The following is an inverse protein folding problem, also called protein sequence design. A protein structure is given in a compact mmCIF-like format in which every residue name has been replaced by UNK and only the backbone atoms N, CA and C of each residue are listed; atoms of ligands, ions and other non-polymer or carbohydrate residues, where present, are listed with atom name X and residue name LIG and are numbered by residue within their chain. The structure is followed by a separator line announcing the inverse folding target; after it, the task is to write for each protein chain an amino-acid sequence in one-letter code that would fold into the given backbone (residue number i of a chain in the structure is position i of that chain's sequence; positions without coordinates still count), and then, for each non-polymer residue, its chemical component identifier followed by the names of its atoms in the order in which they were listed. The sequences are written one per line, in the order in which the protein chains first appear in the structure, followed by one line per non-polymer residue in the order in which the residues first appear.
data_IF_583993826254
#
_entry.id   IF_583993826254
#
_cell.length_a   1.000
_cell.length_b   1.000
_cell.length_c   1.000
_cell.angle_alpha   90.00
_cell.angle_beta   90.00
_cell.angle_gamma   90.00
#
_symmetry.space_group_name_H-M   'P 1'
#
loop_
_entity.id
_entity.type
_entity.pdbx_description
1 polymer ?
#
# COMPACT_ATOMS: atom_id res chain seq x y z
N UNK A 1 -12.07 6.17 13.50
CA UNK A 1 -11.64 7.95 13.30
C UNK A 1 -10.80 8.28 12.19
N UNK A 2 -9.95 7.80 12.16
CA UNK A 2 -8.56 8.05 11.45
C UNK A 2 -7.39 8.74 11.60
N UNK A 3 -7.52 8.82 13.42
CA UNK A 3 -6.49 9.34 14.61
C UNK A 3 -5.18 8.09 14.28
N UNK A 4 -3.81 8.92 14.05
CA UNK A 4 -2.69 8.36 14.36
C UNK A 4 -2.47 8.18 15.39
N UNK A 5 -2.06 6.38 15.23
CA UNK A 5 -1.84 5.58 17.20
C UNK A 5 -0.64 5.96 17.75
N UNK A 6 0.19 5.25 16.56
CA UNK A 6 1.78 5.22 16.21
C UNK A 6 1.81 5.45 14.81
N UNK A 7 3.18 5.72 14.76
CA UNK A 7 3.54 6.42 13.26
C UNK A 7 5.20 6.23 14.07
N UNK A 8 6.35 5.15 13.10
CA UNK A 8 7.54 5.40 13.38
C UNK A 8 7.92 4.85 12.06
N UNK A 9 10.07 5.47 11.80
CA UNK A 9 10.78 4.46 10.90
C UNK A 9 12.07 4.20 11.55
N UNK A 10 12.70 3.42 10.53
CA UNK A 10 13.92 2.87 11.47
C UNK A 10 14.89 3.78 10.73
N UNK A 11 15.70 3.82 11.85
CA UNK A 11 16.99 5.16 11.78
C UNK A 11 16.10 6.60 11.89
N UNK A 12 15.80 6.61 12.92
CA UNK A 12 15.54 8.23 12.97
C UNK A 12 16.32 9.03 13.51
N UNK A 13 16.22 10.44 12.85
CA UNK A 13 16.81 11.60 13.68
C UNK A 13 17.25 11.58 15.13
N UNK A 14 18.02 12.25 15.68
CA UNK A 14 18.21 12.67 17.10
C UNK A 14 18.16 14.40 16.92
N UNK A 15 16.45 14.60 17.61
CA UNK A 15 16.20 15.77 17.63
C UNK A 15 17.09 16.87 18.75
N UNK A 16 17.89 16.50 18.98
CA UNK A 16 18.70 17.35 20.00
C UNK A 16 19.44 17.50 19.07
N UNK A 17 20.50 16.68 18.35
CA UNK A 17 21.43 17.17 17.33
C UNK A 17 21.04 16.84 16.23
N UNK A 18 20.15 17.90 15.55
CA UNK A 18 19.34 17.48 14.31
C UNK A 18 20.36 17.62 13.26
N UNK A 19 21.29 18.12 13.44
CA UNK A 19 22.45 18.30 12.28
C UNK A 19 23.53 17.35 11.70
N UNK A 20 23.07 16.35 12.85
CA UNK A 20 24.50 15.56 12.77
C UNK A 20 23.66 14.05 12.25
N UNK A 21 24.33 13.22 10.95
CA UNK A 21 24.34 12.36 10.07
C UNK A 21 23.62 10.80 11.25
N UNK A 22 22.93 10.16 11.04
CA UNK A 22 22.59 8.60 11.54
C UNK A 22 23.89 7.67 10.63
N UNK A 23 24.10 6.95 11.25
CA UNK A 23 25.07 6.25 10.90
C UNK A 23 25.02 5.66 9.14
N UNK A 24 23.57 5.27 8.71
CA UNK A 24 23.35 4.96 7.28
C UNK A 24 23.61 6.13 6.57
N UNK A 25 23.57 7.28 6.86
CA UNK A 25 23.29 8.39 6.29
C UNK A 25 24.81 8.60 6.10
N UNK A 26 25.52 8.50 7.34
CA UNK A 26 27.03 8.71 7.15
C UNK A 26 28.11 8.00 6.57
N UNK A 27 27.24 5.84 6.19
CA UNK A 27 27.90 4.92 5.46
C UNK A 27 27.99 5.84 3.89
N UNK A 28 26.51 6.09 3.70
CA UNK A 28 25.80 6.49 2.15
C UNK A 28 27.22 7.87 1.61
N UNK A 29 27.28 8.46 2.34
CA UNK A 29 28.11 9.98 2.31
C UNK A 29 29.54 9.18 1.95
N UNK A 30 30.23 8.87 2.91
CA UNK A 30 31.74 8.06 3.01
C UNK A 30 31.63 7.08 1.63
N UNK A 31 30.65 6.28 1.47
CA UNK A 31 30.51 5.64 0.11
C UNK A 31 30.50 6.40 -1.06
N UNK A 32 30.15 7.43 -1.26
CA UNK A 32 29.75 8.35 -2.30
C UNK A 32 31.41 8.74 -2.53
N UNK A 33 32.79 8.88 -1.99
CA UNK A 33 34.22 8.96 -2.21
C UNK A 33 34.28 10.54 -2.70
N UNK A 34 33.40 11.85 -2.06
CA UNK A 34 33.25 12.53 -2.08
C UNK A 34 34.70 13.22 -1.55
N UNK A 35 35.45 14.65 -1.81
CA UNK A 35 36.15 15.14 -1.16
C UNK A 35 35.52 16.10 0.17
N UNK A 36 35.96 15.64 1.17
CA UNK A 36 35.38 16.71 2.85
C UNK A 36 35.53 18.04 1.82
N UNK A 37 34.32 19.03 2.34
CA UNK A 37 34.56 20.62 2.34
C UNK A 37 34.12 20.94 0.63
N UNK A 38 34.15 20.14 -0.21
CA UNK A 38 33.97 20.28 -1.61
C UNK A 38 32.09 20.93 -1.47
N UNK A 39 32.12 21.32 -2.64
CA UNK A 39 30.62 21.55 -2.98
C UNK A 39 29.47 20.34 -3.04
N UNK A 40 30.29 19.45 -3.42
CA UNK A 40 29.50 17.80 -3.83
C UNK A 40 29.26 17.59 -2.70
N UNK A 41 30.16 17.89 -1.63
CA UNK A 41 30.17 16.75 -0.42
C UNK A 41 29.23 17.62 0.21
N UNK A 42 28.89 18.89 -0.02
CA UNK A 42 28.48 19.92 1.01
C UNK A 42 26.89 19.45 0.49
N UNK A 43 26.40 19.04 -1.01
CA UNK A 43 25.68 18.89 -1.67
C UNK A 43 24.84 17.60 -0.96
N UNK A 44 25.60 16.63 -1.34
CA UNK A 44 25.21 15.19 -0.53
C UNK A 44 24.85 14.97 0.33
N UNK A 45 25.83 16.10 1.52
CA UNK A 45 25.29 15.52 2.88
C UNK A 45 24.28 16.09 3.24
N UNK A 46 23.56 17.60 2.63
CA UNK A 46 22.14 18.45 2.49
C UNK A 46 21.75 17.14 2.10
N UNK A 47 21.42 16.79 0.96
CA UNK A 47 20.71 15.78 0.67
C UNK A 47 20.82 14.74 1.58
N UNK A 48 21.10 13.86 2.33
CA UNK A 48 21.03 13.04 3.22
C UNK A 48 20.35 13.10 4.74
N UNK A 49 20.50 15.13 4.83
CA UNK A 49 19.86 15.50 5.81
C UNK A 49 18.67 15.54 5.82
N UNK A 50 17.95 15.97 4.37
CA UNK A 50 16.59 16.00 4.48
C UNK A 50 15.98 14.87 4.03
N UNK A 51 16.62 13.72 3.61
CA UNK A 51 16.12 12.47 3.79
C UNK A 51 16.13 12.25 4.93
N UNK A 52 16.90 12.03 6.20
CA UNK A 52 16.62 11.80 7.28
C UNK A 52 15.73 12.56 8.02
N UNK A 53 16.19 13.55 7.89
CA UNK A 53 14.52 14.37 8.64
C UNK A 53 13.16 14.45 8.20
N UNK A 54 12.74 13.56 6.96
CA UNK A 54 11.47 13.18 6.39
C UNK A 54 10.62 12.52 7.06
N UNK A 55 9.69 12.71 7.57
CA UNK A 55 8.70 11.17 7.44
C UNK A 55 8.40 10.17 6.71
N UNK A 56 9.25 9.51 6.33
CA UNK A 56 9.10 8.46 5.32
C UNK A 56 7.52 7.65 5.53
N UNK A 57 7.13 7.19 6.28
CA UNK A 57 5.23 6.95 6.41
C UNK A 57 4.47 7.90 5.64
N UNK A 58 4.90 8.93 5.26
CA UNK A 58 4.29 9.94 4.95
C UNK A 58 4.82 10.32 3.37
N UNK A 59 6.07 10.56 3.44
CA UNK A 59 6.53 11.03 2.06
C UNK A 59 6.98 9.52 1.68
N UNK A 60 7.63 9.04 1.93
CA UNK A 60 7.73 7.76 0.94
C UNK A 60 7.08 7.27 -0.14
N UNK A 61 6.76 7.20 -1.38
CA UNK A 61 6.40 6.36 -2.23
C UNK A 61 6.84 4.93 -2.62
N UNK A 62 5.86 4.21 -2.38
CA UNK A 62 6.28 2.40 -3.09
C UNK A 62 5.34 2.03 -3.79
N UNK A 63 5.37 1.02 -4.89
CA UNK A 63 4.83 0.23 -5.27
C UNK A 63 4.02 -0.63 -4.31
N UNK A 64 2.76 -0.69 -3.91
CA UNK A 64 2.29 -1.13 -2.40
C UNK A 64 2.22 -2.74 -3.29
N UNK A 65 2.31 -3.43 -3.75
CA UNK A 65 2.03 -4.84 -4.34
C UNK A 65 0.72 -5.33 -4.54
N UNK A 66 1.09 -6.69 -3.98
CA UNK A 66 -0.53 -7.30 -3.62
C UNK A 66 -0.99 -6.86 -2.45
N UNK A 67 -0.90 -5.96 -1.44
CA UNK A 67 -1.69 -5.09 -0.83
C UNK A 67 -2.54 -4.19 -1.70
N UNK A 68 -2.43 -3.91 -2.64
CA UNK A 68 -3.41 -3.18 -3.66
C UNK A 68 -4.37 -4.07 -4.13
N UNK A 69 -4.63 -5.57 -4.39
CA UNK A 69 -5.28 -6.18 -4.82
C UNK A 69 -6.26 -6.50 -3.79
N UNK A 70 -6.80 -5.97 -2.67
CA UNK A 70 -7.88 -5.25 -2.15
C UNK A 70 -8.68 -4.27 -2.20
N UNK A 71 -8.13 -3.76 -2.98
CA UNK A 71 -8.92 -2.09 -3.88
C UNK A 71 -9.59 -2.96 -5.52
N UNK A 72 -8.18 -3.83 -5.84
CA UNK A 72 -8.80 -4.31 -7.13
C UNK A 72 -10.27 -5.47 -7.20
N UNK A 73 -10.53 -6.20 -5.66
CA UNK A 73 -11.68 -6.92 -5.52
C UNK A 73 -12.63 -6.41 -5.13
N UNK A 74 -12.43 -5.29 -4.31
CA UNK A 74 -13.20 -4.24 -3.87
C UNK A 74 -14.03 -3.80 -5.30
N UNK A 75 -13.45 -3.50 -5.90
CA UNK A 75 -13.60 -2.73 -7.34
C UNK A 75 -14.57 -3.38 -7.96
N UNK A 76 -14.27 -4.66 -8.21
CA UNK A 76 -15.30 -5.73 -9.06
C UNK A 76 -16.27 -6.23 -9.02
N UNK A 77 -16.27 -6.05 -6.92
CA UNK A 77 -17.47 -6.65 -6.30
C UNK A 77 -18.34 -5.29 -6.32
N UNK A 78 -17.69 -4.45 -6.06
CA UNK A 78 -18.66 -2.95 -5.97
C UNK A 78 -19.46 -2.89 -7.74
N UNK A 79 -18.50 -2.96 -8.44
CA UNK A 79 -19.26 -3.11 -10.01
C UNK A 79 -20.46 -3.85 -10.40
N UNK A 80 -20.23 -5.30 -9.72
CA UNK A 80 -21.10 -6.34 -9.69
C UNK A 80 -20.37 -6.93 -11.15
N UNK A 81 -19.38 -7.12 -11.68
CA UNK A 81 -18.49 -8.10 -12.83
C UNK A 81 -17.59 -8.84 -11.47
N UNK A 82 -17.74 -9.48 -10.70
CA UNK A 82 -17.37 -10.37 -9.86
C UNK A 82 -18.15 -10.51 -8.82
N UNK A 83 -18.27 -12.67 -8.42
CA UNK A 83 -18.48 -12.39 -7.29
C UNK A 83 -17.51 -13.25 -6.25
N UNK A 84 -17.20 -13.67 -4.94
CA UNK A 84 -16.60 -14.37 -4.55
C UNK A 84 -16.50 -15.96 -5.15
N UNK A 85 -17.56 -16.45 -5.45
CA UNK A 85 -17.52 -17.68 -5.56
C UNK A 85 -17.41 -17.86 -7.56
N UNK A 86 -17.23 -16.93 -8.13
CA UNK A 86 -16.24 -16.69 -9.71
C UNK A 86 -15.19 -17.91 -9.54
N UNK A 87 -15.05 -18.26 -10.49
CA UNK A 87 -13.89 -19.72 -10.44
C UNK A 87 -13.11 -18.88 -11.62
N UNK A 88 -11.77 -19.22 -11.12
CA UNK A 88 -10.44 -18.82 -11.91
C UNK A 88 -9.29 -20.05 -12.24
N UNK A 89 -8.70 -19.48 -12.87
CA UNK A 89 -7.41 -20.65 -13.30
C UNK A 89 -6.25 -19.53 -13.12
N UNK A 90 -5.09 -20.31 -12.98
CA UNK A 90 -3.52 -19.87 -13.03
C UNK A 90 -2.78 -21.32 -12.86
N UNK A 91 -2.25 -20.88 -14.07
CA UNK A 91 -1.26 -21.83 -14.38
C UNK A 91 0.53 -21.63 -14.54
N UNK A 92 0.45 -20.11 -13.08
CA UNK A 92 2.08 -19.60 -12.94
C UNK A 92 2.06 -18.35 -14.05
N UNK A 93 1.40 -18.00 -14.78
CA UNK A 93 1.11 -16.94 -15.53
C UNK A 93 -0.27 -16.50 -16.08
N UNK A 94 -0.38 -15.33 -17.17
CA UNK A 94 -1.14 -14.91 -17.65
C UNK A 94 -0.62 -14.04 -18.80
N UNK A 95 -1.58 -14.31 -19.84
CA UNK A 95 -1.35 -13.62 -21.05
C UNK A 95 -1.93 -12.22 -21.59
N UNK A 96 -1.38 -11.46 -21.21
CA UNK A 96 -1.97 -9.71 -21.57
C UNK A 96 -1.36 -8.47 -22.87
N UNK A 97 -1.77 -8.09 -23.72
CA UNK A 97 -1.40 -7.30 -24.72
C UNK A 97 0.09 -8.07 -25.36
N UNK A 98 0.19 -9.54 -25.71
CA UNK A 98 1.50 -9.74 -26.07
C UNK A 98 2.47 -10.59 -24.99
N UNK A 99 2.10 -9.86 -23.31
CA UNK A 99 2.90 -10.15 -23.07
C UNK A 99 2.78 -11.24 -21.62
N UNK A 100 3.81 -12.38 -21.53
CA UNK A 100 3.71 -13.43 -20.44
C UNK A 100 3.99 -13.39 -19.05
N UNK A 101 3.03 -12.41 -18.06
CA UNK A 101 3.06 -12.05 -16.97
C UNK A 101 2.81 -13.25 -16.07
N UNK A 102 4.29 -13.03 -14.79
CA UNK A 102 4.46 -14.88 -14.21
C UNK A 102 3.03 -14.16 -12.89
N UNK A 103 2.77 -15.06 -12.27
CA UNK A 103 2.36 -15.35 -10.75
C UNK A 103 4.08 -15.80 -10.40
N UNK A 104 3.39 -15.29 -8.59
CA UNK A 104 4.60 -15.20 -7.70
C UNK A 104 4.82 -16.71 -7.45
N UNK A 105 3.62 -18.05 -7.78
CA UNK A 105 3.33 -19.34 -7.50
C UNK A 105 3.85 -19.81 -9.22
N UNK A 106 5.46 -20.16 -9.24
CA UNK A 106 5.71 -20.79 -10.60
C UNK A 106 4.93 -22.00 -11.43
N UNK A 107 4.21 -23.00 -10.18
CA UNK A 107 3.67 -24.09 -11.02
C UNK A 107 1.98 -23.60 -10.98
N UNK A 108 1.67 -22.18 -10.62
CA UNK A 108 0.34 -21.56 -10.04
C UNK A 108 -0.55 -22.08 -9.14
N UNK A 109 -2.05 -21.87 -9.54
CA UNK A 109 -2.88 -22.22 -8.24
C UNK A 109 -3.68 -23.26 -8.91
N UNK A 110 -3.83 -23.59 -10.04
CA UNK A 110 -4.05 -24.49 -10.69
C UNK A 110 -5.68 -24.17 -11.56
N UNK A 111 -6.85 -24.71 -11.47
CA UNK A 111 -8.13 -24.15 -12.45
C UNK A 111 -9.29 -24.42 -11.67
N UNK A 112 -10.10 -23.60 -11.89
CA UNK A 112 -11.17 -23.92 -10.78
C UNK A 112 -11.83 -23.33 -9.50
N UNK A 113 -10.68 -22.68 -9.14
CA UNK A 113 -10.66 -22.17 -7.68
C UNK A 113 -11.17 -20.29 -7.69
N UNK A 114 -12.06 -20.30 -6.75
CA UNK A 114 -13.03 -19.42 -5.78
C UNK A 114 -12.15 -18.15 -6.21
N UNK A 115 -12.98 -16.43 -6.56
CA UNK A 115 -12.11 -15.18 -6.14
C UNK A 115 -11.72 -15.28 -5.02
N UNK A 116 -12.89 -15.76 -3.74
CA UNK A 116 -11.80 -15.65 -2.49
C UNK A 116 -10.37 -16.64 -2.01
N UNK A 117 -10.81 -17.59 -2.90
CA UNK A 117 -9.15 -18.25 -2.58
C UNK A 117 -8.10 -17.84 -3.69
N UNK A 118 -8.57 -17.22 -4.79
CA UNK A 118 -7.52 -16.33 -5.38
C UNK A 118 -6.95 -14.77 -4.64
N UNK A 119 -7.88 -14.10 -3.80
CA UNK A 119 -7.51 -13.26 -2.86
C UNK A 119 -6.16 -13.43 -1.47
N UNK A 120 -7.31 -14.78 -1.13
CA UNK A 120 -6.23 -15.46 0.36
C UNK A 120 -4.66 -16.17 -0.09
N UNK A 121 -4.62 -16.42 -1.44
CA UNK A 121 -3.12 -17.38 -1.98
C UNK A 121 -2.95 -15.91 -2.84
N UNK A 122 -2.95 -14.28 -3.35
CA UNK A 122 -2.72 -13.78 -3.64
C UNK A 122 -2.28 -13.68 -4.95
N UNK A 123 -3.19 -14.60 -6.17
CA UNK A 123 -2.89 -14.82 -7.41
C UNK A 123 -2.96 -13.72 -7.94
N UNK A 124 -2.08 -13.64 -9.14
CA UNK A 124 -1.69 -12.42 -9.79
C UNK A 124 -2.64 -12.53 -10.89
N UNK A 125 -3.00 -13.95 -11.94
CA UNK A 125 -3.56 -14.19 -12.95
C UNK A 125 -4.83 -13.97 -12.26
N UNK A 126 -5.50 -14.11 -10.85
CA UNK A 126 -7.13 -13.59 -10.99
C UNK A 126 -7.15 -12.27 -10.70
N UNK A 127 -5.71 -11.48 -10.19
CA UNK A 127 -6.31 -9.87 -10.73
C UNK A 127 -6.12 -9.19 -11.74
N UNK A 128 -5.22 -9.68 -13.10
CA UNK A 128 -5.25 -9.87 -14.03
C UNK A 128 -6.93 -10.05 -15.18
N UNK A 129 -7.05 -10.86 -14.67
CA UNK A 129 -8.44 -11.70 -14.72
C UNK A 129 -9.83 -10.82 -14.83
N UNK A 130 -9.71 -10.15 -13.24
CA UNK A 130 -10.84 -9.31 -12.76
C UNK A 130 -10.21 -7.94 -13.71
N UNK A 131 -9.22 -7.27 -13.91
CA UNK A 131 -9.01 -6.13 -14.03
C UNK A 131 -9.44 -5.84 -15.62
N UNK A 132 -9.38 -7.29 -16.47
CA UNK A 132 -10.53 -7.25 -18.04
C UNK A 132 -11.99 -6.95 -17.78
N UNK A 133 -12.15 -7.74 -16.45
CA UNK A 133 -13.83 -7.19 -16.28
C UNK A 133 -14.20 -5.69 -16.21
N UNK A 134 -13.20 -5.30 -15.25
CA UNK A 134 -13.71 -4.05 -14.32
C UNK A 134 -13.33 -2.74 -15.60
N UNK A 135 -12.51 -3.05 -16.61
CA UNK A 135 -12.20 -2.11 -17.68
C UNK A 135 -10.98 -0.90 -16.78
N UNK A 136 -10.34 -0.17 -17.45
CA UNK A 136 -9.29 0.49 -17.83
C UNK A 136 -10.41 2.00 -17.28
N UNK A 137 -11.31 2.69 -17.87
CA UNK A 137 -12.04 3.63 -17.05
C UNK A 137 -12.81 3.53 -15.45
N UNK A 138 -13.29 2.16 -16.08
CA UNK A 138 -13.63 1.97 -13.93
C UNK A 138 -13.15 1.88 -13.09
N UNK A 139 -11.40 1.51 -13.48
CA UNK A 139 -10.62 1.12 -12.93
C UNK A 139 -10.09 2.61 -12.18
N UNK A 140 -9.92 2.86 -12.83
CA UNK A 140 -9.04 4.56 -12.84
C UNK A 140 -10.07 5.43 -12.01
N UNK A 141 -11.70 5.39 -11.94
CA UNK A 141 -12.29 5.41 -11.71
C UNK A 141 -12.49 5.25 -10.20
N UNK A 142 -11.95 4.09 -9.84
CA UNK A 142 -12.27 3.41 -8.22
C UNK A 142 -10.64 3.93 -7.71
N UNK A 143 -9.72 3.79 -8.39
CA UNK A 143 -8.12 4.47 -7.82
C UNK A 143 -8.36 5.35 -7.24
N UNK A 144 -9.37 6.31 -7.93
CA UNK A 144 -9.98 7.88 -7.45
C UNK A 144 -10.52 8.07 -6.56
N UNK A 145 -11.73 7.16 -6.30
CA UNK A 145 -12.14 6.95 -5.56
C UNK A 145 -12.28 6.72 -4.05
N UNK A 146 -10.82 5.54 -4.39
CA UNK A 146 -10.51 5.03 -3.35
C UNK A 146 -9.24 6.28 -3.04
N UNK A 147 -9.02 7.28 -3.42
CA UNK A 147 -8.42 8.72 -2.81
C UNK A 147 -7.26 8.72 -3.41
N UNK A 148 -6.23 8.01 -4.32
CA UNK A 148 -5.02 7.81 -4.56
C UNK A 148 -4.29 8.99 -5.54
N UNK A 149 -5.51 9.36 -5.76
CA UNK A 149 -5.15 10.64 -6.99
C UNK A 149 -4.93 12.30 -5.91
N UNK A 150 -5.10 12.19 -4.70
CA UNK A 150 -4.70 13.26 -3.63
C UNK A 150 -4.21 13.04 -2.72
N UNK A 151 -4.10 13.79 -1.60
CA UNK A 151 -3.35 14.11 -0.51
C UNK A 151 -4.56 13.56 0.48
N UNK A 152 -4.14 12.39 0.77
CA UNK A 152 -5.03 11.91 2.47
C UNK A 152 -5.84 13.18 3.36
N UNK A 153 -4.49 14.08 3.29
CA UNK A 153 -5.39 15.30 4.12
C UNK A 153 -4.27 14.77 5.77
N UNK A 154 -3.73 14.43 5.56
CA UNK A 154 -2.80 14.59 7.31
C UNK A 154 -2.18 15.43 7.19
N UNK A 155 -2.23 15.91 8.76
CA UNK A 155 -2.29 17.24 9.34
C UNK A 155 -0.59 17.18 9.51
N UNK A 156 0.16 16.42 8.87
CA UNK A 156 1.88 15.99 8.37
C UNK A 156 2.29 17.07 7.22
N UNK A 157 3.59 17.85 7.47
CA UNK A 157 4.24 18.11 6.21
C UNK A 157 4.47 17.12 5.10
N UNK A 158 4.54 17.32 3.81
CA UNK A 158 5.67 16.71 2.96
C UNK A 158 4.95 15.40 2.38
N UNK A 159 3.30 15.30 2.51
CA UNK A 159 3.16 13.73 2.27
C UNK A 159 3.82 13.49 0.09
N UNK A 160 3.89 12.37 0.08
CA UNK A 160 4.12 11.59 -1.13
C UNK A 160 3.12 12.13 -2.39
N UNK A 161 2.98 12.17 -3.23
CA UNK A 161 2.01 12.18 -4.73
C UNK A 161 1.98 10.54 -4.78
N UNK A 162 0.80 10.15 -5.21
CA UNK A 162 0.95 8.93 -5.99
C UNK A 162 1.81 9.05 -7.50
N UNK A 163 2.39 8.24 -8.43
CA UNK A 163 2.69 8.55 -9.40
C UNK A 163 1.65 7.26 -9.90
N UNK A 164 0.99 7.49 -10.95
CA UNK A 164 -0.18 6.47 -12.09
C UNK A 164 0.11 6.79 -12.86
N UNK A 165 -0.56 5.84 -14.03
CA UNK A 165 -0.70 6.07 -15.18
C UNK A 165 -1.69 6.95 -15.29
N UNK A 166 -1.89 8.08 -16.50
CA UNK A 166 -2.61 8.68 -17.05
C UNK A 166 -3.68 7.80 -17.58
N UNK A 167 -4.85 7.89 -17.40
CA UNK A 167 -6.25 6.86 -18.20
C UNK A 167 -5.97 6.58 -19.53
N UNK A 168 -5.26 7.56 -20.36
CA UNK A 168 -5.19 7.40 -21.86
C UNK A 168 -3.99 6.56 -22.52
N UNK A 169 -3.58 6.37 -21.34
CA UNK A 169 -2.16 5.69 -21.22
C UNK A 169 -2.01 4.41 -20.73
N UNK A 170 -3.31 4.07 -20.26
CA UNK A 170 -3.82 2.56 -19.45
C UNK A 170 -3.98 1.88 -20.82
N UNK A 171 -2.95 1.18 -21.26
CA UNK A 171 -3.48 -0.19 -22.20
C UNK A 171 -3.60 -1.41 -21.60
N UNK A 172 -3.88 -2.72 -22.00
CA UNK A 172 -4.23 -3.63 -21.54
C UNK A 172 -3.05 -4.29 -20.08
N UNK A 173 -1.79 -3.88 -20.75
CA UNK A 173 -0.63 -4.50 -19.80
C UNK A 173 -0.79 -3.91 -18.65
N UNK A 174 -0.49 -2.18 -18.39
CA UNK A 174 -0.75 -1.38 -17.55
C UNK A 174 -1.96 -1.39 -16.74
N UNK A 175 -3.02 -2.14 -17.12
CA UNK A 175 -4.16 -2.47 -16.33
C UNK A 175 -4.04 -3.53 -15.79
N UNK A 176 -3.30 -4.71 -16.55
CA UNK A 176 -3.37 -5.40 -15.65
C UNK A 176 -2.12 -5.43 -14.64
N UNK A 177 -0.96 -5.10 -15.05
CA UNK A 177 -0.10 -4.93 -13.69
C UNK A 177 -0.50 -4.24 -12.57
N UNK A 178 -1.24 -2.80 -12.96
CA UNK A 178 -1.89 -1.92 -11.63
C UNK A 178 -2.84 -3.04 -10.74
N UNK A 179 -3.62 -3.91 -11.60
CA UNK A 179 -4.72 -4.80 -10.61
C UNK A 179 -3.92 -5.48 -9.79
N UNK A 180 -2.48 -5.60 -9.71
CA UNK A 180 -1.64 -5.98 -8.75
C UNK A 180 -0.59 -5.24 -7.82
N UNK A 181 -0.82 -4.07 -7.97
CA UNK A 181 0.14 -3.37 -7.27
C UNK A 181 1.35 -2.86 -8.01
N UNK A 182 1.77 -3.31 -9.24
CA UNK A 182 2.91 -2.68 -9.82
C UNK A 182 2.80 -1.97 -10.49
N UNK A 183 4.10 -1.15 -11.11
CA UNK A 183 4.23 0.11 -12.29
C UNK A 183 3.43 1.10 -12.15
N UNK A 184 2.98 1.51 -10.58
CA UNK A 184 2.65 2.75 -9.93
C UNK A 184 2.82 2.93 -8.31
N UNK A 185 3.06 4.11 -8.05
CA UNK A 185 3.67 3.91 -6.57
C UNK A 185 2.91 5.82 -5.61
N UNK A 186 2.52 4.75 -4.95
CA UNK A 186 1.78 5.53 -3.78
C UNK A 186 2.32 5.31 -2.09
N UNK A 187 1.81 6.62 -1.92
CA UNK A 187 2.20 7.32 -0.38
C UNK A 187 2.11 5.46 0.58
N UNK A 188 3.00 5.26 1.62
CA UNK A 188 2.27 4.24 2.96
C UNK A 188 1.10 5.48 3.52
N UNK A 189 0.98 5.98 3.93
CA UNK A 189 -0.10 6.81 4.60
C UNK A 189 -1.51 6.89 3.67
N UNK A 190 -1.05 6.54 2.26
CA UNK A 190 -2.71 6.71 1.15
C UNK A 190 -2.49 5.31 1.20
N UNK A 191 -2.05 4.48 0.76
CA UNK A 191 -2.37 2.96 0.62
C UNK A 191 -2.71 2.27 2.32
N UNK A 192 -2.52 2.81 3.25
CA UNK A 192 -3.39 2.21 4.44
C UNK A 192 -4.39 3.25 4.69
N UNK A 193 -4.67 4.51 4.53
CA UNK A 193 -6.13 5.59 3.97
C UNK A 193 -6.75 4.45 3.58
N UNK A 194 -6.55 3.73 2.36
CA UNK A 194 -7.50 3.07 1.24
C UNK A 194 -7.82 1.99 1.96
N UNK A 195 -7.20 1.36 2.34
CA UNK A 195 -6.85 0.30 3.28
C UNK A 195 -8.22 0.30 4.66
N UNK A 196 -7.93 1.13 5.57
CA UNK A 196 -8.85 1.80 6.06
C UNK A 196 -10.66 1.81 5.76
N UNK A 197 -10.58 2.60 4.67
CA UNK A 197 -11.50 2.48 4.13
C UNK A 197 -12.87 1.61 4.21
N UNK A 198 -11.93 0.47 3.71
CA UNK A 198 -12.49 -1.14 3.61
C UNK A 198 -12.85 -1.50 4.75
N UNK A 199 -11.77 -1.71 5.72
CA UNK A 199 -11.89 -1.64 6.90
C UNK A 199 -13.15 -0.98 7.87
N UNK A 200 -13.23 -0.10 7.55
CA UNK A 200 -14.71 0.98 8.33
C UNK A 200 -15.63 0.75 7.34
N UNK A 201 -15.83 -0.33 6.78
CA UNK A 201 -17.06 -0.57 6.15
C UNK A 201 -17.84 0.09 4.87
N UNK A 202 -16.63 0.51 4.04
CA UNK A 202 -16.99 1.28 2.47
C UNK A 202 -16.49 2.82 2.74
N UNK A 203 -16.61 3.25 4.11
CA UNK A 203 -16.01 4.79 4.07
C UNK A 203 -14.81 5.04 4.05
N UNK A 204 -14.24 6.52 3.27
CA UNK A 204 -12.96 6.82 3.34
C UNK A 204 -12.64 7.71 4.94
N UNK A 205 -11.03 7.72 5.16
CA UNK A 205 -11.21 8.39 5.97
C UNK A 205 -10.33 8.97 6.13
N UNK A 206 -10.00 10.65 6.87
CA UNK A 206 -8.98 11.25 6.83
C UNK A 206 -8.23 10.76 8.00
N UNK A 207 -6.53 10.75 7.69
CA UNK A 207 -6.00 10.35 8.58
C UNK A 207 -5.13 11.58 9.13
N UNK A 208 -5.11 11.69 10.71
CA UNK A 208 -4.67 12.65 11.09
C UNK A 208 -4.07 12.44 12.84
N UNK A 209 -2.87 13.08 13.18
CA UNK A 209 -1.88 13.07 14.40
C UNK A 209 -2.78 14.02 15.67
N UNK A 210 -3.10 15.04 15.32
CA UNK A 210 -3.64 16.31 15.98
C UNK A 210 -5.15 15.92 16.48
N UNK A 211 -5.50 15.51 17.47
CA UNK A 211 -7.00 15.25 17.63
C UNK A 211 -7.98 16.99 18.12
N UNK A 212 -6.84 17.32 19.31
CA UNK A 212 -7.56 18.94 19.26
C UNK A 212 -6.40 19.50 20.18
N UNK A 213 -7.14 21.11 20.00
CA UNK A 213 -5.72 21.79 20.50
C UNK A 213 -6.49 22.44 21.43
N UNK A 214 -6.07 22.68 22.98
CA UNK A 214 -6.47 22.93 23.74
C UNK A 214 -5.97 24.59 24.60
N UNK A 215 -6.24 25.61 25.07
CA UNK A 215 -5.63 26.87 25.60
C UNK A 215 -4.96 26.81 27.09
N UNK A 216 -4.29 27.36 27.97
CA UNK A 216 -3.62 26.94 29.07
C UNK A 216 -4.43 26.54 30.32
N UNK A 217 -6.16 26.90 29.87
CA UNK A 217 -7.35 26.96 31.05
C UNK A 217 -7.71 25.28 30.70
N UNK A 218 -6.94 24.52 29.37
CA UNK A 218 -7.89 23.12 29.52
C UNK A 218 -9.09 23.16 28.42
N UNK A 219 -9.32 24.45 28.16
CA UNK A 219 -10.28 24.77 27.21
C UNK A 219 -10.21 24.54 25.89
N UNK A 220 -11.18 23.89 25.23
CA UNK A 220 -10.38 23.21 23.39
C UNK A 220 -11.10 24.88 22.50
N UNK A 221 -9.64 24.45 22.13
CA UNK A 221 -9.57 25.93 20.80
C UNK A 221 -9.91 25.72 19.60
N UNK A 222 -9.49 23.93 19.03
CA UNK A 222 -9.99 23.39 18.08
C UNK A 222 -9.88 22.39 17.77
N UNK A 223 -10.80 21.20 17.37
CA UNK A 223 -10.82 20.02 17.51
C UNK A 223 -10.59 19.37 15.40
N UNK A 224 -10.21 18.50 15.59
CA UNK A 224 -10.12 17.58 14.40
C UNK A 224 -11.43 17.21 13.61
N UNK A 225 -11.47 17.77 12.57
CA UNK A 225 -12.83 17.52 11.92
C UNK A 225 -12.52 16.58 10.59
N UNK A 226 -13.35 15.29 10.34
CA UNK A 226 -13.22 14.27 9.35
C UNK A 226 -14.24 14.95 7.92
N UNK A 227 -14.54 15.81 8.09
CA UNK A 227 -15.64 16.16 7.56
C UNK A 227 -16.74 15.12 6.73
N UNK A 228 -17.85 15.37 5.93
CA UNK A 228 -18.23 14.20 5.41
C UNK A 228 -18.21 13.05 5.23
N UNK A 229 -18.91 11.62 5.70
CA UNK A 229 -18.10 10.59 5.31
C UNK A 229 -18.37 10.61 4.04
N UNK A 230 -17.66 9.93 3.16
CA UNK A 230 -17.83 9.54 1.69
C UNK A 230 -17.33 8.36 1.65
N UNK A 231 -18.90 7.83 0.68
CA UNK A 231 -18.66 6.30 0.75
C UNK A 231 -17.84 6.22 -0.88
N UNK A 232 -16.89 4.88 -0.55
CA UNK A 232 -15.95 4.41 -1.15
C UNK A 232 -16.32 3.39 -1.95
N UNK A 233 -17.00 2.22 -1.39
CA UNK A 233 -17.90 0.61 -2.03
C UNK A 233 -19.01 0.54 -0.79
N UNK A 234 -19.43 -0.32 -1.38
CA UNK A 234 -20.58 -0.95 -0.53
C UNK A 234 -20.19 -1.39 1.08
N UNK A 235 -21.09 -1.22 1.38
CA UNK A 235 -20.71 -1.69 3.31
C UNK A 235 -20.62 -3.53 3.12
N UNK A 236 -22.10 -4.17 2.76
CA UNK A 236 -21.56 -5.41 1.76
C UNK A 236 -20.23 -5.36 0.84
N UNK A 237 -19.81 -5.30 0.30
CA UNK A 237 -18.62 -5.59 -0.18
C UNK A 237 -17.40 -5.36 0.58
N UNK A 238 -17.42 -4.60 1.69
CA UNK A 238 -16.33 -4.11 2.56
C UNK A 238 -16.46 -5.26 3.41
N UNK A 239 -17.90 -6.02 3.94
CA UNK A 239 -17.67 -6.97 4.94
C UNK A 239 -17.33 -8.19 4.02
N UNK A 240 -17.72 -8.32 2.74
CA UNK A 240 -16.98 -9.84 2.34
C UNK A 240 -15.65 -9.86 2.04
N UNK A 241 -14.83 -8.69 1.61
CA UNK A 241 -13.64 -8.50 1.48
C UNK A 241 -13.17 -8.86 2.89
N UNK A 242 -13.53 -8.30 3.90
CA UNK A 242 -12.53 -7.81 5.36
C UNK A 242 -13.11 -9.79 5.73
N UNK A 243 -14.37 -10.30 5.31
CA UNK A 243 -13.98 -12.02 5.81
C UNK A 243 -13.38 -12.67 5.42
N UNK A 244 -13.06 -12.78 3.80
CA UNK A 244 -12.24 -13.43 2.84
C UNK A 244 -10.94 -13.00 3.49
N UNK A 245 -10.53 -11.86 3.89
CA UNK A 245 -8.81 -11.85 4.45
C UNK A 245 -9.00 -12.57 5.60
N UNK A 246 -9.82 -12.36 7.11
CA UNK A 246 -9.30 -12.99 7.78
C UNK A 246 -9.74 -14.77 7.59
N UNK A 247 -9.87 -15.05 6.85
CA UNK A 247 -10.23 -16.62 6.66
C UNK A 247 -8.81 -16.92 6.14
N UNK A 248 -8.47 -16.20 5.37
CA UNK A 248 -7.04 -16.07 4.59
C UNK A 248 -5.77 -15.79 5.71
N UNK A 249 -5.92 -15.38 7.04
CA UNK A 249 -5.26 -15.54 8.29
C UNK A 249 -5.13 -16.74 9.14
N UNK A 250 -6.40 -16.74 9.31
CA UNK A 250 -7.14 -17.70 10.28
C UNK A 250 -6.76 -19.31 9.52
N UNK A 251 -6.66 -19.44 8.34
CA UNK A 251 -6.56 -20.71 7.50
C UNK A 251 -5.09 -20.80 6.94
N UNK A 252 -4.75 -21.01 5.41
CA UNK A 252 -3.41 -21.56 5.10
C UNK A 252 -3.25 -20.48 3.95
N UNK A 253 -3.64 -19.11 3.89
CA UNK A 253 -3.59 -18.18 3.05
C UNK A 253 -2.40 -17.31 3.11
N UNK A 254 -1.73 -16.59 2.50
CA UNK A 254 -0.31 -15.77 2.23
C UNK A 254 -0.01 -14.97 3.48
N UNK A 255 -1.41 -14.28 4.18
CA UNK A 255 -1.33 -13.47 5.43
C UNK A 255 -1.00 -14.46 6.43
N UNK A 256 -1.10 -15.97 6.86
CA UNK A 256 -1.32 -16.59 7.93
C UNK A 256 -0.11 -16.35 8.88
N UNK A 257 0.92 -15.40 9.09
CA UNK A 257 1.48 -14.82 9.94
C UNK A 257 1.02 -14.10 10.92
N UNK A 258 0.25 -13.06 10.26
CA UNK A 258 -0.14 -12.12 10.80
C UNK A 258 -1.45 -12.46 11.91
N UNK A 259 -1.57 -13.67 12.14
CA UNK A 259 -2.85 -14.65 13.37
C UNK A 259 -2.45 -13.92 14.36
N UNK A 260 -3.01 -13.36 15.48
CA UNK A 260 -3.17 -13.45 16.71
C UNK A 260 -4.01 -14.06 17.43
N UNK A 261 -3.80 -14.73 18.30
CA UNK A 261 -5.00 -15.40 19.30
C UNK A 261 -5.67 -14.64 19.90
N UNK A 262 -7.55 -15.25 19.41
CA UNK A 262 -8.51 -14.51 20.20
C UNK A 262 -8.50 -13.04 19.22
N UNK A 263 -7.89 -12.86 18.27
CA UNK A 263 -8.27 -11.86 17.65
C UNK A 263 -9.09 -12.36 16.03
N UNK A 264 -9.79 -11.83 15.75
CA UNK A 264 -10.11 -11.57 14.10
C UNK A 264 -9.51 -10.58 13.05
N UNK A 265 -8.29 -11.08 12.72
CA UNK A 265 -7.36 -10.18 11.78
C UNK A 265 -7.27 -10.17 10.17
N UNK A 266 -7.91 -9.68 9.80
CA UNK A 266 -8.01 -9.79 8.33
C UNK A 266 -6.35 -8.86 7.70
N UNK A 267 -6.28 -9.38 7.07
CA UNK A 267 -4.73 -9.18 6.39
C UNK A 267 -3.95 -9.50 5.07
N UNK A 268 -3.19 -8.36 4.61
CA UNK A 268 -3.10 -8.62 3.40
C UNK A 268 -1.47 -8.47 3.29
N UNK A 269 -0.35 -9.38 2.39
CA UNK A 269 1.02 -9.07 2.39
C UNK A 269 1.10 -8.87 1.09
N UNK A 270 2.09 -7.83 0.82
CA UNK A 270 2.30 -7.07 -0.30
C UNK A 270 4.37 -7.63 -0.69
N UNK A 271 4.27 -8.25 -1.79
CA UNK A 271 5.87 -8.04 -1.89
C UNK A 271 6.64 -7.39 -3.62
N UNK A 272 6.89 -6.44 -3.45
CA UNK A 272 6.51 -5.51 -4.87
C UNK A 272 8.48 -5.00 -5.25
N UNK A 273 8.64 -5.46 -6.96
CA UNK A 273 9.86 -4.69 -7.72
C UNK A 273 10.70 -3.91 -7.37
N UNK A 274 11.74 -3.22 -7.34
CA UNK A 274 12.70 -1.85 -7.39
C UNK A 274 12.67 -1.71 -8.73
N UNK A 275 11.74 -1.70 -9.78
CA UNK A 275 12.34 -1.60 -11.51
C UNK A 275 13.21 -0.02 -11.51
N UNK A 276 13.08 0.35 -10.51
CA UNK A 276 14.18 2.22 -10.45
C UNK A 276 15.26 1.45 -10.58
N UNK A 277 15.71 0.16 -10.04
CA UNK A 277 16.97 -0.33 -9.57
C UNK A 277 17.45 -1.96 -10.13
N UNK A 278 17.96 -1.91 -11.30
CA UNK A 278 18.10 -2.97 -11.90
C UNK A 278 20.16 -2.71 -11.59
N UNK A 279 19.85 -4.60 -12.21
CA UNK A 279 21.01 -5.43 -12.25
C UNK A 279 21.82 -5.06 -14.03
N UNK A 280 23.04 -5.75 -13.87
CA UNK A 280 23.83 -5.30 -15.54
C UNK A 280 23.09 -6.59 -16.33
N UNK A 281 22.26 -7.58 -16.12
CA UNK A 281 21.15 -8.34 -17.14
C UNK A 281 20.51 -7.30 -17.24
N UNK A 282 19.51 -6.06 -16.39
CA UNK A 282 18.47 -5.51 -16.67
C UNK A 282 17.34 -6.09 -15.57
N UNK A 283 17.44 -7.10 -14.90
CA UNK A 283 16.57 -7.48 -13.66
C UNK A 283 16.62 -6.36 -12.45
N UNK A 284 15.44 -6.76 -11.81
CA UNK A 284 14.98 -5.92 -10.50
C UNK A 284 15.31 -7.11 -9.36
N UNK A 285 16.48 -7.01 -8.52
CA UNK A 285 16.91 -7.62 -7.45
C UNK A 285 16.25 -7.02 -6.29
N UNK A 286 16.29 -6.23 -6.13
CA UNK A 286 15.77 -5.06 -5.06
C UNK A 286 14.28 -5.31 -4.61
N UNK A 287 13.59 -5.54 -3.47
CA UNK A 287 12.59 -6.05 -2.83
C UNK A 287 12.03 -4.81 -2.14
N UNK A 288 10.47 -4.69 -1.96
CA UNK A 288 10.08 -4.08 -0.68
C UNK A 288 8.80 -5.11 -0.57
N UNK A 289 9.04 -5.36 0.84
CA UNK A 289 8.00 -6.35 1.58
C UNK A 289 7.33 -5.50 2.10
N UNK A 290 5.61 -5.28 2.46
CA UNK A 290 4.78 -4.72 2.94
C UNK A 290 3.73 -5.53 3.86
N UNK A 291 2.64 -5.23 4.55
CA UNK A 291 2.08 -5.99 5.16
C UNK A 291 1.11 -4.84 5.65
N UNK A 292 -0.18 -4.96 5.18
CA UNK A 292 -1.34 -4.03 5.56
C UNK A 292 -2.68 -5.33 6.74
N UNK A 293 -2.73 -4.76 7.71
CA UNK A 293 -3.42 -5.67 8.77
C UNK A 293 -4.91 -4.77 9.27
N UNK A 294 -6.06 -5.45 9.92
CA UNK A 294 -6.96 -4.26 10.09
C UNK A 294 -7.59 -5.69 11.66
N UNK A 295 -8.03 -5.09 12.86
CA UNK A 295 -8.60 -5.72 14.11
C UNK A 295 -9.59 -5.16 14.64
N UNK A 296 -10.62 -5.38 15.21
CA UNK A 296 -11.21 -6.76 14.63
C UNK A 296 -12.08 -6.52 13.02
N UNK A 297 -11.47 -7.40 12.10
CA UNK A 297 -12.37 -7.42 10.90
C UNK A 297 -13.60 -7.31 10.44
N UNK A 298 -14.66 -7.53 11.47
CA UNK A 298 -15.98 -6.99 11.29
C UNK A 298 -16.65 -5.85 11.90
N UNK A 299 -15.73 -4.62 12.41
CA UNK A 299 -15.76 -4.06 13.44
C UNK A 299 -14.78 -2.86 13.85
N UNK A 300 -13.74 -3.01 12.95
CA UNK A 300 -12.63 -2.22 13.06
C UNK A 300 -12.15 -1.29 13.84
N UNK A 301 -11.16 -1.34 14.56
CA UNK A 301 -10.59 -0.45 15.37
C UNK A 301 -9.32 -0.11 15.45
N UNK A 302 -8.72 -0.99 14.68
CA UNK A 302 -7.10 -0.81 14.52
C UNK A 302 -6.69 -0.54 12.97
N UNK A 303 -6.53 0.37 12.19
CA UNK A 303 -5.50 -0.81 10.93
C UNK A 303 -4.14 0.05 11.24
N UNK A 304 -3.24 -0.96 10.33
CA UNK A 304 -2.45 -0.98 10.19
C UNK A 304 -1.13 -0.94 8.95
N UNK A 305 -0.15 -0.57 9.09
CA UNK A 305 1.27 -0.88 7.70
C UNK A 305 2.37 -1.11 7.96
N UNK A 306 3.04 -2.24 7.89
CA UNK A 306 4.27 -2.03 7.81
C UNK A 306 5.01 -2.09 6.46
N UNK A 307 6.25 -1.44 6.25
CA UNK A 307 6.79 -1.49 4.79
C UNK A 307 8.38 -1.55 4.71
N UNK A 308 9.17 -2.62 4.35
CA UNK A 308 10.27 -2.71 4.70
C UNK A 308 10.78 -2.84 3.28
N UNK A 309 11.65 -1.87 3.47
CA UNK A 309 12.64 -1.62 2.19
C UNK A 309 13.58 -2.28 2.49
N UNK A 310 13.93 -3.02 1.11
CA UNK A 310 15.16 -3.59 0.53
C UNK A 310 15.49 -5.03 1.99
N UNK A 311 14.31 -5.96 2.53
CA UNK A 311 14.71 -6.86 3.18
C UNK A 311 16.04 -7.47 2.92
N UNK A 312 17.02 -8.03 3.64
CA UNK A 312 17.59 -8.94 3.90
C UNK A 312 17.62 -9.74 4.94
N UNK A 313 17.50 -11.55 4.22
CA UNK A 313 16.94 -12.57 5.29
C UNK A 313 16.09 -13.25 4.08
#
# INVERSE_FOLDING_TARGET
TGGILAMATSSPFDPNTPYVLDSVSEEKLRAAGLTEGSDEYRAKRRELMEIMWSNKAVSEIYEPGSTFKIMTVSTALDLGVASMTDTFSCHGYYTVGGWRIKCHKAGGHGSGFSLAYGLQMSCNPTMMQLSERIGAENFYRYVEKFGYFRKTGIDLPSEGSTLFHKLENIGPTELATASFGQRFKVSIVGQLTAVAAVAKGGIAVTPHVVERVTDASGATVSRFSSGDAVRVIDREVAALVSQVLEEGVSGTGGAKNARVDGYKVAAKTGTSQKFDILDENGNSYLRIGSTVAYAPSDSSGIAVILVVDEPTG
#
